data_IF_810631184882
#
_entry.id   IF_810631184882
#
_cell.length_a   1.000
_cell.length_b   1.000
_cell.length_c   1.000
_cell.angle_alpha   90.00
_cell.angle_beta   90.00
_cell.angle_gamma   90.00
#
_symmetry.space_group_name_H-M   'P 1'
#
loop_
_entity.id
_entity.type
_entity.pdbx_description
1 polymer ?
#
# COMPACT_ATOMS: atom_id res chain seq x y z
N UNK A 1 -0.47 -15.39 -8.74
CA UNK A 1 -1.59 -15.68 -8.23
C UNK A 1 -2.60 -14.78 -9.17
N UNK A 2 -3.65 -15.80 -9.47
CA UNK A 2 -4.77 -14.68 -10.30
C UNK A 2 -5.91 -14.45 -8.74
N UNK A 3 -7.05 -13.42 -9.43
CA UNK A 3 -7.89 -13.27 -8.83
C UNK A 3 -8.86 -14.22 -7.93
N UNK A 4 -9.51 -15.22 -9.52
CA UNK A 4 -10.20 -16.22 -9.26
C UNK A 4 -9.51 -17.31 -8.18
N UNK A 5 -7.90 -17.31 -7.69
CA UNK A 5 -7.82 -18.38 -6.72
C UNK A 5 -7.87 -17.70 -5.33
N UNK A 6 -7.50 -16.13 -5.40
CA UNK A 6 -7.44 -15.13 -4.10
C UNK A 6 -8.92 -15.04 -4.25
N UNK A 7 -10.21 -15.34 -4.45
CA UNK A 7 -11.82 -15.28 -3.83
C UNK A 7 -11.99 -16.79 -3.73
N UNK A 8 -11.80 -17.85 -4.14
CA UNK A 8 -11.74 -18.96 -3.86
C UNK A 8 -10.97 -19.30 -1.94
N UNK A 9 -9.49 -19.04 -2.12
CA UNK A 9 -9.12 -18.96 -0.74
C UNK A 9 -9.66 -17.98 0.39
N UNK A 10 -10.65 -16.90 0.02
CA UNK A 10 -11.33 -16.48 1.00
C UNK A 10 -12.62 -16.92 1.30
N UNK A 11 -13.09 -17.61 0.49
CA UNK A 11 -14.58 -18.09 0.86
C UNK A 11 -14.52 -19.43 1.60
N UNK A 12 -13.36 -19.87 1.13
CA UNK A 12 -12.86 -20.95 2.27
C UNK A 12 -12.37 -20.97 3.63
N UNK A 13 -11.76 -19.58 3.63
CA UNK A 13 -11.26 -19.37 5.01
C UNK A 13 -12.64 -18.76 5.68
N UNK A 14 -13.52 -17.95 5.02
CA UNK A 14 -14.66 -17.93 5.43
C UNK A 14 -15.48 -18.74 6.36
N UNK A 15 -16.00 -19.74 4.73
CA UNK A 15 -16.60 -20.98 5.70
C UNK A 15 -15.95 -21.77 7.13
N UNK A 16 -14.79 -21.52 7.11
CA UNK A 16 -14.21 -21.79 8.22
C UNK A 16 -14.03 -21.00 9.80
N UNK A 17 -14.43 -19.74 9.65
CA UNK A 17 -14.77 -18.74 10.50
C UNK A 17 -16.32 -18.52 11.08
N UNK A 18 -16.30 -18.76 12.45
CA UNK A 18 -17.46 -17.97 12.90
C UNK A 18 -17.96 -16.24 12.91
N UNK A 19 -18.91 -16.08 12.90
CA UNK A 19 -19.31 -14.85 12.95
C UNK A 19 -18.46 -13.15 13.12
N UNK A 20 -17.91 -13.70 14.58
CA UNK A 20 -16.93 -12.88 15.41
C UNK A 20 -16.04 -12.90 14.55
N UNK A 21 -15.10 -14.07 14.59
CA UNK A 21 -13.52 -14.24 13.98
C UNK A 21 -14.17 -13.88 11.87
N UNK A 22 -14.82 -13.98 11.14
CA UNK A 22 -14.69 -13.16 9.72
C UNK A 22 -15.30 -11.98 10.11
N UNK A 23 -15.97 -11.45 10.85
CA UNK A 23 -15.64 -9.91 11.31
C UNK A 23 -14.76 -9.43 11.74
N UNK A 24 -14.00 -9.85 12.35
CA UNK A 24 -12.07 -9.72 12.66
C UNK A 24 -11.53 -9.48 12.06
N UNK A 25 -11.27 -10.56 11.01
CA UNK A 25 -10.74 -10.74 9.84
C UNK A 25 -10.72 -9.62 8.76
N UNK A 26 -12.31 -9.22 8.43
CA UNK A 26 -12.31 -8.47 7.70
C UNK A 26 -11.82 -6.70 8.29
N UNK A 27 -11.74 -6.43 9.24
CA UNK A 27 -11.32 -5.23 10.13
C UNK A 27 -9.84 -5.31 10.27
N UNK A 28 -9.04 -5.93 10.03
CA UNK A 28 -8.04 -6.64 9.64
C UNK A 28 -7.09 -6.18 8.65
N UNK A 29 -8.05 -6.76 7.60
CA UNK A 29 -7.75 -6.66 6.42
C UNK A 29 -8.21 -5.18 5.71
N UNK A 30 -8.69 -4.56 6.53
CA UNK A 30 -9.48 -2.66 5.95
C UNK A 30 -7.94 -2.10 5.97
N UNK A 31 -7.50 -2.52 7.53
CA UNK A 31 -6.31 -1.38 8.25
C UNK A 31 -5.06 -2.14 7.36
N UNK A 32 -4.75 -3.26 7.02
CA UNK A 32 -3.87 -3.59 6.23
C UNK A 32 -3.82 -3.09 4.92
N UNK A 33 -5.01 -2.69 4.19
CA UNK A 33 -5.33 -2.12 3.02
C UNK A 33 -4.84 -0.06 3.76
N UNK A 34 -5.15 0.25 3.68
CA UNK A 34 -5.12 1.74 4.76
C UNK A 34 -3.74 1.60 5.00
N UNK A 35 -2.95 0.45 5.35
CA UNK A 35 -1.66 1.47 6.13
C UNK A 35 -1.00 1.08 4.75
N UNK A 36 -1.00 -0.25 3.66
CA UNK A 36 -0.83 -0.25 2.24
C UNK A 36 -0.41 1.01 1.17
N UNK A 37 -1.34 1.44 1.77
CA UNK A 37 -2.09 2.93 0.80
C UNK A 37 -1.21 4.10 1.37
N UNK A 38 -1.04 4.31 2.60
CA UNK A 38 -0.40 5.18 3.14
C UNK A 38 1.20 5.04 2.93
N UNK A 39 1.61 3.83 2.79
CA UNK A 39 2.89 3.40 2.46
C UNK A 39 3.38 3.52 1.27
N UNK A 40 2.37 3.57 0.12
CA UNK A 40 2.44 3.53 -1.64
C UNK A 40 2.64 5.25 -1.68
N UNK A 41 2.07 6.03 -0.38
CA UNK A 41 1.72 7.48 -0.82
C UNK A 41 3.21 8.24 -0.36
N UNK A 42 3.93 7.50 0.92
CA UNK A 42 5.06 8.05 1.28
C UNK A 42 6.38 7.84 0.26
N UNK A 43 6.15 6.26 0.23
CA UNK A 43 6.97 6.19 -1.39
C UNK A 43 6.93 7.05 -2.31
N UNK A 44 6.15 7.35 -2.84
CA UNK A 44 6.06 8.65 -3.80
C UNK A 44 6.42 10.20 -3.76
N UNK A 45 6.07 10.05 -2.47
CA UNK A 45 6.64 11.88 -2.09
C UNK A 45 8.09 11.32 -1.80
N UNK A 46 8.68 10.48 -1.69
CA UNK A 46 10.29 11.00 -1.23
C UNK A 46 11.13 10.92 -3.10
N UNK A 47 9.95 9.86 -3.34
CA UNK A 47 10.59 9.95 -5.31
C UNK A 47 10.06 11.38 -5.71
N UNK A 48 9.70 12.14 -5.68
CA UNK A 48 9.08 13.04 -5.80
C UNK A 48 10.65 14.40 -5.29
N UNK A 49 10.72 14.26 -4.05
CA UNK A 49 11.56 14.95 -3.47
C UNK A 49 13.13 14.70 -4.31
N UNK A 50 13.32 13.77 -4.87
CA UNK A 50 14.40 13.22 -5.37
C UNK A 50 14.54 14.01 -6.69
N UNK A 51 13.15 14.75 -7.41
CA UNK A 51 13.55 15.41 -8.41
C UNK A 51 13.57 16.66 -8.81
N UNK A 52 13.88 17.19 -7.73
CA UNK A 52 14.45 19.28 -7.98
C UNK A 52 15.71 18.87 -8.38
N UNK A 53 15.79 18.90 -9.53
CA UNK A 53 17.13 19.54 -10.68
C UNK A 53 17.15 21.04 -9.82
N UNK A 54 18.35 20.78 -8.40
CA UNK A 54 19.18 22.15 -7.80
C UNK A 54 19.48 23.23 -9.40
N UNK A 55 18.37 23.33 -9.64
CA UNK A 55 19.00 24.48 -10.78
C UNK A 55 19.82 25.64 -10.62
N UNK A 56 21.49 25.35 -11.22
CA UNK A 56 22.15 26.82 -11.85
C UNK A 56 22.23 27.83 -10.83
N UNK A 57 23.18 27.82 -9.96
CA UNK A 57 23.89 28.96 -10.15
C UNK A 57 25.42 28.89 -10.29
N UNK A 58 25.85 28.71 -11.59
CA UNK A 58 27.31 28.84 -12.02
C UNK A 58 27.88 30.35 -11.95
N UNK A 59 28.39 30.37 -10.73
CA UNK A 59 29.15 31.49 -11.08
C UNK A 59 30.76 31.23 -10.42
N UNK A 60 31.57 31.14 -11.49
CA UNK A 60 32.51 31.49 -11.71
C UNK A 60 33.13 32.62 -12.78
N UNK A 61 33.32 33.74 -12.39
CA UNK A 61 34.05 34.64 -13.37
C UNK A 61 34.65 35.98 -12.63
N UNK A 62 36.11 35.60 -12.37
CA UNK A 62 37.31 36.60 -12.57
C UNK A 62 36.68 38.27 -12.56
#
# INVERSE_FOLDING_TARGET
MNTKTLIRNIENLSATLNQKQLAAFLDIMDAVAAMATESQELSRKDKLASTTPLSSVSKGLH
#
